data_IF_413238965428
#
_entry.id   IF_413238965428
#
_cell.length_a   1.000
_cell.length_b   1.000
_cell.length_c   1.000
_cell.angle_alpha   90.00
_cell.angle_beta   90.00
_cell.angle_gamma   90.00
#
_symmetry.space_group_name_H-M   'P 1'
#
loop_
_entity.id
_entity.type
_entity.pdbx_description
1 polymer ?
#
# COMPACT_ATOMS: atom_id res chain seq x y z
N UNK A 1 -22.76 0.34 -7.01
CA UNK A 1 -22.14 1.40 -6.13
C UNK A 1 -20.86 0.87 -4.91
N UNK A 2 -19.73 1.33 -4.83
CA UNK A 2 -18.31 0.46 -3.95
C UNK A 2 -18.24 1.63 -3.15
N UNK A 3 -18.23 1.29 -1.99
CA UNK A 3 -17.89 2.25 -0.27
C UNK A 3 -16.64 1.56 -0.47
N UNK A 4 -15.75 2.45 0.20
CA UNK A 4 -14.13 1.46 0.62
C UNK A 4 -12.97 3.00 0.68
N UNK A 5 -12.33 3.11 1.78
CA UNK A 5 -11.47 4.00 1.81
C UNK A 5 -10.39 3.46 2.73
N UNK A 6 -8.65 3.60 2.00
CA UNK A 6 -7.68 3.33 2.47
C UNK A 6 -7.31 4.67 2.71
N UNK A 7 -6.14 4.65 3.38
CA UNK A 7 -4.89 5.28 3.63
C UNK A 7 -4.39 6.50 2.82
N UNK A 8 -5.17 8.01 2.59
CA UNK A 8 -4.54 8.92 1.93
C UNK A 8 -5.91 9.25 1.12
N UNK A 9 -7.33 8.93 1.00
CA UNK A 9 -8.48 8.78 0.48
C UNK A 9 -9.28 9.21 0.92
N UNK A 10 -9.63 10.47 0.59
CA UNK A 10 -10.88 11.19 1.02
C UNK A 10 -12.21 11.36 0.78
N UNK A 11 -13.58 11.13 1.18
CA UNK A 11 -14.58 10.35 1.00
C UNK A 11 -15.13 11.50 0.14
N UNK A 12 -15.05 12.57 0.07
CA UNK A 12 -15.45 14.02 -0.71
C UNK A 12 -14.91 13.87 -2.37
N UNK A 13 -13.33 12.62 -2.47
CA UNK A 13 -12.62 12.48 -3.85
C UNK A 13 -13.44 11.40 -4.48
N UNK A 14 -13.87 10.86 -3.66
CA UNK A 14 -14.47 9.17 -4.16
C UNK A 14 -16.08 9.03 -4.21
N UNK A 15 -16.68 10.00 -3.58
CA UNK A 15 -18.17 9.75 -3.42
C UNK A 15 -19.19 9.70 -4.97
N UNK A 16 -19.62 9.09 -5.71
CA UNK A 16 -20.91 9.14 -6.72
C UNK A 16 -19.55 8.66 -8.14
N UNK A 17 -17.78 8.19 -7.64
CA UNK A 17 -17.55 7.75 -9.13
C UNK A 17 -18.09 6.41 -8.85
N UNK A 18 -17.49 5.98 -10.50
CA UNK A 18 -17.30 4.82 -10.72
C UNK A 18 -15.84 4.10 -10.00
N UNK A 19 -16.08 2.82 -10.15
CA UNK A 19 -14.28 1.97 -9.93
C UNK A 19 -13.47 2.63 -11.00
N UNK A 20 -13.72 2.51 -12.05
CA UNK A 20 -12.92 3.27 -13.21
C UNK A 20 -12.23 4.19 -12.82
N UNK A 21 -13.26 5.59 -12.87
CA UNK A 21 -12.57 6.47 -12.16
C UNK A 21 -11.62 6.79 -11.19
N UNK A 22 -12.13 5.72 -10.50
CA UNK A 22 -11.02 6.18 -9.16
C UNK A 22 -9.78 5.51 -9.42
N UNK A 23 -9.39 4.79 -9.85
CA UNK A 23 -8.29 3.89 -10.03
C UNK A 23 -7.14 4.90 -11.84
N UNK A 24 -8.36 6.05 -12.34
CA UNK A 24 -7.34 6.67 -13.04
C UNK A 24 -7.15 7.78 -12.41
N UNK A 25 -7.97 8.36 -11.55
CA UNK A 25 -7.51 9.72 -10.43
C UNK A 25 -6.55 9.49 -9.46
N UNK A 26 -6.20 7.85 -9.68
CA UNK A 26 -5.17 7.55 -8.93
C UNK A 26 -3.79 6.92 -9.50
N UNK A 27 -4.32 7.17 -10.36
CA UNK A 27 -3.08 6.75 -11.51
C UNK A 27 -2.17 5.39 -11.36
N UNK A 28 -3.81 4.52 -11.08
CA UNK A 28 -3.06 3.15 -10.92
C UNK A 28 -2.22 2.61 -12.58
N UNK A 29 -0.80 2.36 -11.81
CA UNK A 29 -0.44 1.37 -13.56
C UNK A 29 -1.18 0.03 -14.02
N UNK A 30 -0.83 0.54 -15.17
CA UNK A 30 -1.85 -0.39 -16.42
C UNK A 30 -3.29 -0.95 -15.97
N UNK A 31 -3.88 0.02 -15.53
CA UNK A 31 -5.49 -0.33 -14.76
C UNK A 31 -6.01 -0.90 -16.26
N UNK A 32 -5.87 0.55 -17.54
CA UNK A 32 -6.56 0.58 -18.08
C UNK A 32 -6.61 -0.92 -19.09
N UNK A 33 -5.28 -1.02 -19.50
CA UNK A 33 -4.89 -2.16 -19.87
C UNK A 33 -4.67 -3.49 -19.77
N UNK A 34 -4.64 -4.04 -18.09
CA UNK A 34 -4.64 -5.07 -17.94
C UNK A 34 -5.57 -5.20 -16.57
N UNK A 35 -5.81 -4.12 -15.81
CA UNK A 35 -6.82 -4.46 -14.66
C UNK A 35 -8.45 -4.48 -14.97
N UNK A 36 -8.76 -3.09 -16.25
CA UNK A 36 -9.79 -2.82 -15.74
C UNK A 36 -11.01 -3.70 -16.05
N UNK A 37 -10.41 -4.13 -17.34
CA UNK A 37 -11.93 -5.70 -17.94
C UNK A 37 -11.84 -6.93 -16.87
N UNK A 38 -10.75 -7.32 -16.48
CA UNK A 38 -11.18 -8.16 -15.54
C UNK A 38 -11.25 -7.84 -14.22
N UNK A 39 -11.10 -6.35 -13.42
CA UNK A 39 -11.70 -6.50 -12.77
C UNK A 39 -13.53 -6.29 -12.81
N UNK A 40 -14.07 -5.46 -13.73
CA UNK A 40 -15.26 -5.07 -13.90
C UNK A 40 -15.76 -6.52 -14.31
N UNK A 41 -15.15 -7.53 -14.65
CA UNK A 41 -15.94 -9.15 -14.60
C UNK A 41 -15.78 -9.65 -13.36
N UNK A 42 -15.12 -9.77 -12.39
CA UNK A 42 -15.00 -10.53 -11.80
C UNK A 42 -16.13 -9.53 -10.48
N UNK A 43 -16.16 -8.62 -10.47
CA UNK A 43 -17.56 -7.73 -9.54
C UNK A 43 -17.98 -7.95 -9.51
N UNK A 44 -18.79 -7.97 -11.41
CA UNK A 44 -20.16 -8.28 -11.46
C UNK A 44 -20.51 -9.54 -11.41
N UNK A 45 -19.48 -10.34 -11.53
CA UNK A 45 -19.82 -11.42 -10.76
C UNK A 45 -19.84 -12.53 -9.44
N UNK A 46 -19.38 -11.27 -8.59
CA UNK A 46 -19.34 -11.46 -7.14
C UNK A 46 -20.61 -11.81 -6.66
N UNK A 47 -20.97 -12.88 -6.07
CA UNK A 47 -22.26 -13.49 -5.49
C UNK A 47 -22.15 -13.18 -3.76
N UNK A 48 -23.46 -13.05 -3.29
CA UNK A 48 -23.84 -12.79 -2.27
C UNK A 48 -23.01 -13.64 -1.00
N UNK A 49 -23.37 -15.26 -1.31
CA UNK A 49 -23.06 -15.80 -0.12
C UNK A 49 -20.95 -16.07 -0.50
N UNK A 50 -20.22 -15.46 -1.22
CA UNK A 50 -18.53 -15.73 -1.95
C UNK A 50 -18.34 -14.60 -1.58
N UNK A 51 -18.36 -14.11 -0.46
CA UNK A 51 -17.08 -12.94 -0.34
C UNK A 51 -15.94 -13.45 -0.57
N UNK A 52 -14.74 -12.37 -0.89
CA UNK A 52 -13.35 -12.47 -0.93
C UNK A 52 -12.51 -11.39 0.03
N UNK A 53 -11.61 -12.02 0.21
CA UNK A 53 -10.14 -11.36 0.98
C UNK A 53 -9.23 -11.23 0.13
N UNK A 54 -8.30 -10.47 0.18
CA UNK A 54 -7.40 -10.19 -0.51
C UNK A 54 -6.24 -9.16 0.50
N UNK A 55 -4.98 -9.40 0.56
CA UNK A 55 -3.99 -8.02 0.68
C UNK A 55 -3.54 -8.02 0.27
N UNK A 56 -3.30 -6.05 0.09
CA UNK A 56 -2.69 -5.14 -0.63
C UNK A 56 -1.31 -4.94 0.48
N UNK A 57 -0.11 -4.85 0.01
CA UNK A 57 0.80 -4.13 0.43
C UNK A 57 1.56 -2.97 0.31
N UNK A 58 1.35 -1.68 0.63
CA UNK A 58 3.23 -0.80 0.91
C UNK A 58 3.54 -0.42 1.57
N UNK A 59 5.02 0.14 1.44
CA UNK A 59 6.10 0.78 2.11
C UNK A 59 6.23 2.05 2.47
N UNK A 60 6.06 2.35 3.54
CA UNK A 60 6.00 3.77 3.67
C UNK A 60 7.24 4.32 4.68
N UNK A 61 7.68 5.78 4.12
CA UNK A 61 8.80 6.30 4.82
C UNK A 61 8.04 7.42 5.70
N UNK A 62 7.86 7.13 6.96
CA UNK A 62 7.11 7.72 7.92
C UNK A 62 8.40 8.14 9.25
N UNK A 63 8.67 8.83 9.90
CA UNK A 63 9.60 9.20 10.98
C UNK A 63 8.51 9.51 11.90
N UNK A 64 7.42 9.31 11.95
CA UNK A 64 6.14 9.59 12.79
C UNK A 64 5.07 8.48 13.26
N UNK A 65 5.31 7.85 14.30
CA UNK A 65 4.37 7.47 14.93
C UNK A 65 2.60 7.84 14.99
N UNK A 66 2.20 8.61 14.74
CA UNK A 66 0.89 9.42 14.12
C UNK A 66 -0.14 9.10 13.85
N UNK A 67 -1.30 8.96 15.19
CA UNK A 67 -2.26 8.11 14.66
C UNK A 67 -3.24 8.98 13.62
N UNK A 68 -2.46 10.15 13.30
CA UNK A 68 -2.79 11.16 12.15
C UNK A 68 -2.04 10.32 10.62
N UNK A 69 -1.39 10.24 10.50
CA UNK A 69 -0.67 9.27 9.25
C UNK A 69 -1.32 7.91 8.71
N UNK A 70 -2.27 7.40 9.78
CA UNK A 70 -2.84 6.14 9.92
C UNK A 70 -4.19 6.81 8.78
N UNK A 71 -4.85 7.34 8.83
CA UNK A 71 -5.72 7.89 7.70
C UNK A 71 -5.21 8.95 6.64
N UNK A 72 -4.21 10.00 7.24
CA UNK A 72 -3.53 10.69 5.59
C UNK A 72 -2.39 11.06 5.99
N UNK A 73 -1.89 10.54 5.05
CA UNK A 73 -0.14 10.36 5.15
C UNK A 73 0.22 12.22 4.68
N UNK A 74 0.65 12.90 6.09
CA UNK A 74 0.83 14.46 5.63
C UNK A 74 2.11 14.74 5.17
N UNK A 75 2.96 13.66 5.88
CA UNK A 75 4.47 13.82 5.23
C UNK A 75 4.81 13.56 3.85
N UNK A 76 4.24 12.81 3.24
CA UNK A 76 4.14 12.34 1.94
C UNK A 76 2.99 12.99 1.05
N UNK A 77 2.21 13.57 1.43
CA UNK A 77 0.76 14.41 0.66
C UNK A 77 0.83 15.46 0.92
N UNK A 78 1.10 16.08 2.01
CA UNK A 78 0.94 17.40 2.59
C UNK A 78 -0.53 17.65 3.24
N UNK A 79 -1.30 18.42 3.31
CA UNK A 79 -2.05 18.45 4.76
C UNK A 79 -3.03 18.34 3.96
N UNK A 80 -4.26 17.28 4.44
CA UNK A 80 -5.13 16.45 3.96
C UNK A 80 -6.72 18.15 3.58
N UNK A 81 -6.20 18.94 4.04
CA UNK A 81 -7.39 20.26 3.85
C UNK A 81 -6.79 20.81 2.30
N UNK A 82 -5.29 20.97 2.32
CA UNK A 82 -4.61 21.44 1.36
C UNK A 82 -4.64 20.92 -0.26
N UNK A 83 -4.77 19.60 0.02
CA UNK A 83 -4.65 18.15 -1.21
C UNK A 83 -5.48 18.90 -2.07
N UNK A 84 -5.40 18.53 -3.49
CA UNK A 84 -6.04 19.10 -4.35
C UNK A 84 -5.47 17.45 -4.97
N UNK A 85 -6.43 16.43 -5.93
CA UNK A 85 -6.36 15.33 -6.40
C UNK A 85 -5.03 15.34 -7.89
N UNK A 86 -5.87 16.17 -8.27
CA UNK A 86 -4.67 16.91 -9.72
C UNK A 86 -3.47 16.71 -9.86
N UNK A 87 -3.02 17.93 -9.12
CA UNK A 87 -1.38 18.15 -8.94
C UNK A 87 -1.19 17.32 -7.73
N UNK A 88 -1.96 16.62 -7.12
CA UNK A 88 -1.35 15.24 -6.07
C UNK A 88 -0.16 16.25 -5.21
N UNK A 89 -0.86 17.25 -4.81
CA UNK A 89 -0.26 17.99 -3.52
C UNK A 89 -0.84 19.50 -2.94
N UNK A 90 -0.50 20.44 -2.62
CA UNK A 90 -1.17 21.20 -1.84
C UNK A 90 -1.79 22.32 -2.86
N UNK A 91 -3.17 22.63 -3.05
CA UNK A 91 -3.85 23.81 -4.14
C UNK A 91 -2.68 25.10 -3.97
N UNK A 92 -2.98 25.82 -5.24
CA UNK A 92 -2.68 26.76 -5.16
C UNK A 92 -3.29 28.00 -4.52
N UNK A 93 -2.96 28.72 -3.44
CA UNK A 93 -3.38 29.31 -2.83
C UNK A 93 -3.64 29.02 -1.30
N UNK A 94 -3.46 27.64 -1.06
CA UNK A 94 -3.27 27.44 0.13
C UNK A 94 -2.40 27.48 0.99
N UNK A 95 -2.86 27.59 2.26
CA UNK A 95 -1.26 27.61 3.52
C UNK A 95 -0.06 27.12 3.57
N UNK A 96 -0.07 25.24 2.59
CA UNK A 96 1.06 24.78 2.67
C UNK A 96 1.52 24.85 0.86
N UNK A 97 0.65 25.72 -0.27
CA UNK A 97 0.92 26.05 -0.94
C UNK A 97 3.11 26.55 -1.07
N UNK A 98 3.66 25.59 -2.17
CA UNK A 98 5.01 26.58 -1.73
C UNK A 98 5.78 26.26 -1.15
N UNK A 99 5.22 25.48 -0.07
CA UNK A 99 6.15 25.59 1.21
C UNK A 99 6.52 24.02 1.58
N UNK A 100 5.24 23.50 1.40
CA UNK A 100 5.61 21.75 1.46
C UNK A 100 6.02 21.00 0.54
N UNK A 101 6.96 20.13 0.65
CA UNK A 101 8.37 19.56 -0.26
C UNK A 101 7.69 18.00 0.03
N UNK A 102 7.38 17.09 -1.13
CA UNK A 102 7.72 15.34 -1.06
C UNK A 102 8.90 15.28 -0.51
N UNK A 103 8.69 13.93 0.19
CA UNK A 103 9.71 13.47 1.41
C UNK A 103 11.03 12.96 0.76
N UNK A 104 12.42 12.92 1.29
CA UNK A 104 13.40 12.92 0.16
C UNK A 104 13.87 11.62 0.52
N UNK A 105 14.97 11.19 0.30
CA UNK A 105 15.54 9.73 0.45
C UNK A 105 15.59 9.02 2.13
N UNK A 106 14.41 8.33 2.63
CA UNK A 106 14.76 7.95 3.62
C UNK A 106 15.96 7.54 4.26
N UNK A 107 16.54 8.07 5.74
CA UNK A 107 17.47 7.64 6.03
C UNK A 107 18.17 7.09 6.83
N UNK A 108 16.96 6.65 7.63
CA UNK A 108 17.25 5.23 8.83
C UNK A 108 16.12 4.00 8.56
N UNK A 109 16.44 2.59 9.05
CA UNK A 109 15.77 1.98 9.06
C UNK A 109 14.26 1.91 9.53
N UNK A 110 14.11 2.68 10.68
CA UNK A 110 13.45 2.90 12.09
C UNK A 110 12.51 3.80 10.82
N UNK A 111 12.06 4.68 10.32
CA UNK A 111 11.84 5.48 9.18
C UNK A 111 10.88 4.54 8.39
N UNK A 112 10.77 3.12 7.91
CA UNK A 112 10.66 2.41 7.30
C UNK A 112 9.29 2.05 8.11
N UNK A 113 8.40 2.15 7.46
CA UNK A 113 6.80 1.52 7.96
C UNK A 113 6.19 0.73 7.19
N UNK A 114 6.13 -0.75 7.76
CA UNK A 114 5.32 -1.63 6.56
C UNK A 114 3.62 -1.57 6.38
N UNK A 115 2.89 -1.04 5.52
CA UNK A 115 1.63 -1.23 5.92
C UNK A 115 0.84 -2.08 4.77
N UNK A 116 0.03 -2.67 5.63
CA UNK A 116 -0.37 -3.85 4.54
C UNK A 116 -2.33 -3.98 5.06
N UNK A 117 -3.06 -3.58 3.85
CA UNK A 117 -4.34 -3.58 3.68
C UNK A 117 -5.34 -4.89 3.63
N UNK A 118 -5.79 -5.57 4.59
CA UNK A 118 -6.71 -6.55 4.51
C UNK A 118 -8.37 -6.35 3.89
N UNK A 119 -8.24 -6.50 2.62
CA UNK A 119 -9.24 -6.11 1.96
C UNK A 119 -10.28 -7.27 1.48
N UNK A 120 -11.42 -6.90 2.37
CA UNK A 120 -12.55 -7.57 2.03
C UNK A 120 -13.83 -6.86 1.02
N UNK A 121 -14.17 -7.77 0.22
CA UNK A 121 -14.90 -7.59 -1.14
C UNK A 121 -16.52 -8.03 -0.62
N UNK A 122 -17.78 -7.96 -0.08
CA UNK A 122 -18.62 -8.72 0.02
C UNK A 122 -20.24 -7.89 -0.41
N UNK A 123 -21.22 -8.67 -1.57
CA UNK A 123 -22.39 -7.82 -1.98
C UNK A 123 -23.23 -7.89 -1.21
N UNK A 124 -23.73 -6.96 -1.02
CA UNK A 124 -25.02 -7.19 0.01
C UNK A 124 -26.58 -7.58 -0.63
N UNK A 125 -27.20 -8.45 -0.16
CA UNK A 125 -27.80 -9.66 -0.24
C UNK A 125 -29.14 -8.48 -1.25
N UNK A 126 -29.63 -7.31 -0.21
CA UNK A 126 -30.72 -6.53 -0.27
C UNK A 126 -30.40 -5.92 -1.69
N UNK A 127 -29.66 -4.60 -1.66
CA UNK A 127 -29.12 -4.04 -2.64
C UNK A 127 -28.10 -4.22 -3.73
N UNK A 128 -28.09 -5.59 -3.38
CA UNK A 128 -27.24 -5.57 -4.74
C UNK A 128 -25.31 -4.99 -4.75
N UNK A 129 -25.63 -3.65 -3.37
CA UNK A 129 -24.34 -3.14 -3.47
C UNK A 129 -22.53 -4.19 -3.38
N UNK A 130 -21.61 -3.15 -3.43
CA UNK A 130 -20.51 -3.81 -3.04
C UNK A 130 -19.54 -3.48 -1.91
N UNK A 131 -19.69 -3.76 -0.96
CA UNK A 131 -18.74 -3.27 0.25
C UNK A 131 -17.55 -3.24 0.02
N UNK A 132 -16.69 -2.47 0.04
CA UNK A 132 -15.42 -2.99 0.60
C UNK A 132 -15.00 -2.67 1.73
N UNK A 133 -14.19 -3.53 2.60
CA UNK A 133 -14.11 -3.19 3.90
C UNK A 133 -12.29 -3.59 3.45
N UNK A 134 -11.34 -2.10 3.81
CA UNK A 134 -9.92 -1.82 4.28
C UNK A 134 -9.80 -1.82 5.74
N UNK A 135 -8.86 -2.95 6.05
CA UNK A 135 -8.54 -2.87 7.49
C UNK A 135 -6.87 -3.04 6.96
N UNK A 136 -6.64 -1.90 7.65
CA UNK A 136 -5.06 -0.97 8.04
C UNK A 136 -4.03 -2.16 9.08
N UNK A 137 -2.79 -2.46 8.87
CA UNK A 137 -2.25 -2.40 10.02
C UNK A 137 -1.21 -1.90 9.29
N UNK A 138 0.03 -1.37 10.62
CA UNK A 138 0.80 -0.80 10.26
C UNK A 138 1.94 -1.08 11.66
N UNK A 139 3.13 -1.72 10.94
CA UNK A 139 4.40 -2.10 11.54
C UNK A 139 5.02 -1.41 11.52
N UNK A 140 6.18 -1.14 12.68
CA UNK A 140 8.12 -0.75 12.31
C UNK A 140 8.46 -1.99 11.00
N UNK A 141 8.88 -1.34 9.82
CA UNK A 141 9.85 -2.40 9.60
C UNK A 141 10.70 -3.04 10.20
N UNK A 142 11.48 -2.66 11.24
CA UNK A 142 12.66 -2.98 11.74
C UNK A 142 12.13 -4.43 12.46
N UNK A 143 10.93 -4.60 13.44
CA UNK A 143 10.18 -5.59 13.43
C UNK A 143 9.39 -6.44 12.55
N UNK A 144 8.66 -6.12 12.06
CA UNK A 144 8.18 -7.50 10.52
C UNK A 144 8.89 -8.14 10.13
N UNK A 145 10.25 -7.22 9.83
CA UNK A 145 11.83 -8.02 9.26
C UNK A 145 12.71 -9.25 10.39
N UNK A 146 11.89 -8.73 11.71
CA UNK A 146 12.80 -10.71 12.84
C UNK A 146 11.91 -11.32 12.05
N UNK A 147 10.48 -11.29 11.49
CA UNK A 147 10.02 -12.46 11.44
C UNK A 147 10.57 -14.01 10.51
N UNK A 148 10.98 -14.68 11.03
CA UNK A 148 11.26 -15.98 9.91
C UNK A 148 11.06 -16.01 8.72
N UNK A 149 11.93 -15.74 8.01
CA UNK A 149 11.34 -16.12 6.46
C UNK A 149 10.90 -15.09 5.66
N UNK A 150 10.50 -13.69 6.59
CA UNK A 150 9.88 -12.42 5.68
C UNK A 150 11.36 -11.88 5.64
N UNK A 151 11.87 -11.91 5.43
CA UNK A 151 12.87 -11.08 5.26
C UNK A 151 13.07 -11.46 3.61
N UNK A 152 13.89 -12.71 3.16
CA UNK A 152 13.52 -12.65 1.86
C UNK A 152 13.12 -12.55 1.21
N UNK A 153 11.15 -13.20 1.61
CA UNK A 153 9.85 -12.63 0.81
C UNK A 153 9.46 -11.20 0.61
N UNK A 154 9.99 -10.15 1.81
CA UNK A 154 9.75 -9.40 1.26
C UNK A 154 10.90 -7.98 0.06
N UNK A 155 12.09 -8.83 0.20
CA UNK A 155 12.98 -8.17 -0.83
C UNK A 155 12.73 -8.63 -1.84
N UNK A 156 12.26 -10.40 -2.01
CA UNK A 156 12.07 -11.02 -3.73
C UNK A 156 10.89 -10.00 -4.42
N UNK A 157 9.63 -9.62 -3.07
CA UNK A 157 8.27 -8.74 -3.61
C UNK A 157 8.67 -7.06 -3.86
N UNK A 158 9.44 -6.76 -3.31
CA UNK A 158 9.56 -5.63 -3.69
C UNK A 158 10.57 -5.12 -5.35
N UNK A 159 11.57 -6.28 -5.06
CA UNK A 159 12.26 -6.50 -6.50
C UNK A 159 11.46 -6.93 -7.81
N UNK A 160 10.18 -7.58 -7.36
CA UNK A 160 9.46 -8.31 -8.39
C UNK A 160 8.71 -6.62 -9.10
N UNK A 161 8.69 -5.43 -8.36
CA UNK A 161 7.86 -4.95 -9.19
C UNK A 161 8.41 -4.03 -10.27
N UNK A 162 8.07 -3.85 -11.77
CA UNK A 162 8.11 -3.10 -12.72
C UNK A 162 8.41 -1.80 -12.42
N UNK A 163 9.45 -1.10 -13.63
CA UNK A 163 9.39 0.21 -12.93
C UNK A 163 8.25 1.31 -12.42
N UNK A 164 7.00 1.25 -13.37
CA UNK A 164 5.82 2.19 -13.20
C UNK A 164 5.24 1.47 -11.98
N UNK A 165 5.16 0.94 -11.32
CA UNK A 165 4.37 0.32 -9.72
C UNK A 165 5.35 0.47 -8.58
N UNK A 166 7.22 0.20 -9.06
CA UNK A 166 7.88 0.76 -8.22
C UNK A 166 7.80 2.11 -7.79
N UNK A 167 7.52 2.75 -8.87
CA UNK A 167 7.67 4.42 -8.92
C UNK A 167 6.50 4.71 -7.61
N UNK A 168 4.89 4.36 -8.23
CA UNK A 168 4.06 4.77 -7.34
C UNK A 168 3.72 4.22 -6.18
N UNK A 169 4.50 2.99 -5.89
CA UNK A 169 4.82 2.67 -4.37
C UNK A 169 6.28 3.50 -3.53
N UNK A 170 6.37 4.14 -4.45
CA UNK A 170 7.61 5.23 -3.47
C UNK A 170 8.95 4.34 -3.54
N UNK A 171 9.29 3.47 -4.08
CA UNK A 171 10.55 2.67 -3.95
C UNK A 171 11.80 3.49 -3.96
N UNK A 172 11.96 4.05 -4.59
CA UNK A 172 13.33 4.74 -5.32
C UNK A 172 13.26 5.68 -3.65
N UNK A 173 12.82 5.97 -2.55
CA UNK A 173 12.18 6.68 -1.67
C UNK A 173 13.39 5.99 -0.19
N UNK A 174 12.90 4.31 -0.40
CA UNK A 174 13.90 3.28 0.91
C UNK A 174 14.27 2.78 0.18
N UNK A 175 14.56 1.94 -1.10
CA UNK A 175 14.87 0.96 -1.58
C UNK A 175 16.90 0.65 -1.20
N UNK A 176 17.80 1.65 -1.38
CA UNK A 176 18.96 1.95 -0.99
C UNK A 176 19.20 1.62 0.70
N UNK A 177 18.06 1.48 1.19
CA UNK A 177 18.43 0.72 3.16
C UNK A 177 17.65 -0.48 2.74
N UNK A 178 16.62 -0.32 2.38
CA UNK A 178 15.69 -1.40 2.72
C UNK A 178 15.65 -2.71 2.08
N UNK A 179 16.78 -2.70 0.81
CA UNK A 179 16.80 -4.00 0.18
C UNK A 179 18.26 -4.70 1.20
N UNK A 180 19.12 -3.68 1.39
CA UNK A 180 20.80 -4.27 1.68
C UNK A 180 20.62 -5.32 3.57
N UNK A 181 19.35 -3.95 3.88
CA UNK A 181 18.74 -4.36 4.88
C UNK A 181 18.09 -6.01 5.43
N UNK A 182 17.43 -5.95 4.29
CA UNK A 182 16.27 -7.27 4.09
C UNK A 182 17.72 -8.88 3.64
N UNK A 183 18.40 -8.52 2.70
CA UNK A 183 19.19 -9.54 2.14
C UNK A 183 20.44 -9.57 3.56
N UNK A 184 20.77 -8.93 4.09
CA UNK A 184 21.75 -9.25 5.60
C UNK A 184 20.39 -10.19 6.67
N UNK A 185 19.61 -9.61 6.72
CA UNK A 185 18.90 -10.13 7.82
C UNK A 185 18.26 -11.61 7.31
N UNK A 186 18.01 -11.73 5.79
CA UNK A 186 17.68 -13.88 5.25
C UNK A 186 18.89 -13.92 5.38
N UNK A 187 20.30 -13.50 4.67
CA UNK A 187 21.58 -14.48 4.21
C UNK A 187 21.51 -15.00 6.31
N UNK A 188 21.45 -14.32 7.46
CA UNK A 188 21.96 -14.70 9.11
C UNK A 188 20.41 -15.39 9.34
N UNK A 189 19.25 -15.58 8.51
CA UNK A 189 17.92 -16.45 9.13
C UNK A 189 18.40 -17.79 7.98
N UNK A 190 19.45 -17.88 7.08
CA UNK A 190 19.60 -18.96 6.42
C UNK A 190 20.90 -19.67 7.05
N UNK A 191 21.93 -18.87 7.62
CA UNK A 191 22.46 -19.37 8.12
C UNK A 191 22.59 -20.16 9.56
N UNK A 192 21.60 -19.70 10.07
CA UNK A 192 20.71 -20.08 11.65
C UNK A 192 20.53 -20.66 11.35
N UNK A 193 19.87 -21.77 10.04
CA UNK A 193 19.28 -22.91 9.88
C UNK A 193 17.63 -22.55 9.97
N UNK A 194 17.26 -21.60 9.96
CA UNK A 194 15.78 -21.45 9.96
C UNK A 194 14.88 -21.15 8.32
N UNK A 195 15.77 -21.24 7.29
CA UNK A 195 15.43 -21.50 6.00
C UNK A 195 16.40 -22.05 4.56
N UNK A 196 15.46 -22.77 4.62
CA UNK A 196 16.48 -23.28 2.86
C UNK A 196 15.70 -22.67 1.66
N UNK A 197 17.21 -22.25 0.91
CA UNK A 197 16.98 -21.39 -0.30
C UNK A 197 15.90 -21.98 -1.49
N UNK A 198 14.56 -21.65 -1.39
CA UNK A 198 13.90 -22.99 -1.95
C UNK A 198 12.75 -23.52 -1.53
N UNK A 199 12.67 -23.34 -0.06
CA UNK A 199 11.16 -24.06 0.02
C UNK A 199 10.35 -23.00 1.10
N UNK A 200 8.89 -22.85 1.38
CA UNK A 200 8.18 -22.32 2.27
C UNK A 200 9.05 -22.52 3.74
N UNK A 201 8.93 -21.74 4.44
CA UNK A 201 9.33 -21.70 5.70
C UNK A 201 9.32 -22.92 6.43
N UNK A 202 10.42 -23.29 7.36
CA UNK A 202 10.19 -24.71 7.75
C UNK A 202 9.68 -24.81 8.54
N UNK A 203 8.33 -25.63 8.35
CA UNK A 203 6.88 -25.18 9.66
C UNK A 203 7.73 -25.15 11.07
N UNK A 204 7.29 -24.06 11.82
CA UNK A 204 7.25 -23.44 13.62
C UNK A 204 5.97 -24.67 13.69
N UNK A 205 5.95 -25.35 15.39
CA UNK A 205 4.61 -25.62 15.58
C UNK A 205 3.14 -24.63 14.80
#
# INVERSE_FOLDING_TARGET
MMLGIGGGQRIKDKIGKNLADLHFDGQVPHYAEQLQRPLDRFLSKLKVDSPIQRNTLTLRSDTLHALDEYYWPELTMGSEDDWDPRIRGPSAGTSSYGKWEPPGLVSDISEIWFRQERQVLRRLPKSGAVVWMVHTYIEPMAEVAQEPGIPGKLASHVRSWGHELAEHKGRQLYEHLLLPYLDELHAKQVEDGFYDDGQLPIQHP
#
